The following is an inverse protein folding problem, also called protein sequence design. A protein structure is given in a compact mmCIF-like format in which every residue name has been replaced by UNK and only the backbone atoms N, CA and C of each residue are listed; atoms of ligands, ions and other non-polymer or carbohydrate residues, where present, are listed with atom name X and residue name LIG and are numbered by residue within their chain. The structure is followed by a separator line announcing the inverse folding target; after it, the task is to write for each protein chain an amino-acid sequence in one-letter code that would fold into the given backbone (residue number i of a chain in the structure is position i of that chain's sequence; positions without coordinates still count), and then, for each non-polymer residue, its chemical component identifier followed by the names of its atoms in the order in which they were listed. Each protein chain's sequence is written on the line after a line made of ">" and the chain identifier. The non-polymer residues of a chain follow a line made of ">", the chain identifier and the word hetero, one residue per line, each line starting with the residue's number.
data_IF_509656796567
#
_entry.id   IF_509656796567
#
_cell.length_a   1.000
_cell.length_b   1.000
_cell.length_c   1.000
_cell.angle_alpha   90.00
_cell.angle_beta   90.00
_cell.angle_gamma   90.00
#
_symmetry.space_group_name_H-M   'P 1'
#
loop_
_entity.id
_entity.type
_entity.pdbx_description
1 polymer ?
#
# COMPACT_ATOMS: atom_id res chain seq x y z
N UNK A 1 23.72 -57.79 74.35
CA UNK A 1 22.79 -57.34 73.17
C UNK A 1 23.50 -57.04 71.95
N UNK A 2 23.92 -57.50 70.81
CA UNK A 2 24.43 -56.41 69.98
C UNK A 2 23.74 -56.27 68.68
N UNK A 3 22.95 -55.25 68.51
CA UNK A 3 21.82 -55.13 67.46
C UNK A 3 22.56 -54.92 65.81
N UNK A 4 22.52 -55.52 64.96
CA UNK A 4 23.29 -55.52 63.67
C UNK A 4 22.10 -54.70 62.91
N UNK A 5 22.73 -53.70 62.51
CA UNK A 5 22.19 -53.03 61.34
C UNK A 5 22.24 -53.19 60.00
N UNK A 6 21.36 -54.18 59.57
CA UNK A 6 20.47 -54.41 57.83
C UNK A 6 20.75 -53.07 56.74
N UNK A 7 22.10 -53.40 56.50
CA UNK A 7 22.39 -52.54 55.65
C UNK A 7 21.32 -52.48 54.06
N UNK A 8 20.43 -51.43 54.08
CA UNK A 8 20.01 -51.93 52.17
C UNK A 8 20.48 -51.04 51.26
N UNK A 9 21.12 -52.27 50.45
CA UNK A 9 22.18 -51.25 49.21
C UNK A 9 20.70 -50.92 48.19
N UNK A 10 20.72 -49.94 47.66
CA UNK A 10 19.89 -49.37 46.39
C UNK A 10 20.95 -49.97 45.46
N UNK A 11 20.36 -50.72 44.58
CA UNK A 11 20.64 -51.03 43.21
C UNK A 11 20.37 -49.78 42.03
N UNK A 12 21.13 -48.77 42.35
CA UNK A 12 21.38 -47.83 41.36
C UNK A 12 21.25 -48.48 40.27
N UNK A 13 20.26 -48.71 39.09
CA UNK A 13 20.71 -49.36 37.63
C UNK A 13 21.35 -47.87 37.05
N UNK A 14 22.16 -48.06 36.78
CA UNK A 14 23.07 -46.90 35.52
C UNK A 14 22.22 -47.65 34.44
N UNK A 15 21.94 -46.38 33.90
CA UNK A 15 21.43 -46.15 32.35
C UNK A 15 22.87 -46.75 31.35
N UNK A 16 21.81 -47.34 30.12
CA UNK A 16 22.79 -47.85 29.39
C UNK A 16 23.19 -46.85 28.49
N UNK A 17 24.81 -46.64 27.67
CA UNK A 17 24.91 -45.78 26.81
C UNK A 17 24.13 -46.13 25.26
N UNK A 18 23.24 -47.03 25.24
CA UNK A 18 22.59 -47.31 23.84
C UNK A 18 21.20 -47.12 24.61
N UNK A 19 20.64 -47.35 25.62
CA UNK A 19 19.38 -46.18 26.07
C UNK A 19 19.21 -44.81 25.76
N UNK A 20 20.50 -44.39 26.38
CA UNK A 20 20.96 -43.14 25.67
C UNK A 20 20.42 -42.50 24.22
N UNK A 21 21.26 -43.60 23.50
CA UNK A 21 21.44 -43.31 22.06
C UNK A 21 19.82 -43.68 21.44
N UNK A 22 19.41 -44.60 21.85
CA UNK A 22 17.88 -44.89 21.32
C UNK A 22 16.91 -43.44 21.59
N UNK A 23 16.64 -43.15 22.88
CA UNK A 23 16.36 -41.76 23.38
C UNK A 23 16.79 -40.61 22.36
N UNK A 24 17.59 -40.05 22.04
CA UNK A 24 18.14 -39.03 21.61
C UNK A 24 17.64 -39.43 19.87
N UNK A 25 17.87 -40.60 19.34
CA UNK A 25 17.30 -41.04 18.15
C UNK A 25 15.79 -40.68 18.02
N UNK A 26 15.34 -41.24 19.25
CA UNK A 26 13.56 -41.21 18.56
C UNK A 26 13.31 -39.84 18.97
N UNK A 27 13.70 -38.92 19.80
CA UNK A 27 13.94 -37.53 20.09
C UNK A 27 13.92 -36.71 18.63
N UNK A 28 14.71 -37.11 17.97
CA UNK A 28 15.31 -36.60 16.96
C UNK A 28 14.40 -36.86 15.95
N UNK A 29 14.04 -37.56 15.45
CA UNK A 29 12.49 -38.06 14.59
C UNK A 29 11.74 -37.70 14.77
N UNK A 30 11.19 -37.50 16.04
CA UNK A 30 9.74 -36.82 16.42
C UNK A 30 10.07 -35.12 16.47
N UNK A 31 10.97 -34.81 16.66
CA UNK A 31 11.19 -33.31 16.50
C UNK A 31 11.32 -32.66 15.15
N UNK A 32 12.10 -33.92 14.26
CA UNK A 32 12.03 -33.25 13.01
C UNK A 32 10.76 -33.23 11.83
N UNK A 33 10.02 -34.40 12.46
CA UNK A 33 8.10 -34.64 12.00
C UNK A 33 7.39 -33.19 12.18
N UNK A 34 7.93 -32.69 13.74
CA UNK A 34 6.94 -32.15 14.40
C UNK A 34 7.09 -30.34 13.73
N UNK A 35 8.34 -30.13 13.75
CA UNK A 35 8.63 -29.11 13.14
C UNK A 35 8.16 -28.78 11.43
N UNK A 36 8.30 -30.01 11.12
CA UNK A 36 7.54 -30.15 9.44
C UNK A 36 6.01 -29.55 9.31
N UNK A 37 5.36 -30.02 10.66
CA UNK A 37 4.05 -29.96 10.70
C UNK A 37 3.79 -28.76 10.83
N UNK A 38 4.35 -28.44 11.87
CA UNK A 38 3.83 -27.25 12.50
C UNK A 38 4.21 -25.55 11.50
N UNK A 39 5.24 -25.85 10.32
CA UNK A 39 5.75 -24.46 9.37
C UNK A 39 4.90 -24.99 8.41
N UNK A 40 4.13 -25.81 8.39
CA UNK A 40 2.89 -25.89 6.89
C UNK A 40 1.46 -25.75 8.14
N UNK A 41 1.17 -25.83 8.72
CA UNK A 41 -0.08 -24.84 9.70
C UNK A 41 -0.22 -23.71 9.66
N UNK A 42 1.06 -22.79 10.48
CA UNK A 42 1.19 -21.65 10.19
C UNK A 42 1.20 -20.74 8.80
N UNK A 43 1.84 -21.36 7.96
CA UNK A 43 1.36 -21.00 6.40
C UNK A 43 -0.15 -20.70 6.05
N UNK A 44 -0.58 -21.81 6.43
CA UNK A 44 -2.15 -21.84 5.79
C UNK A 44 -2.66 -20.88 6.60
N UNK A 45 -2.64 -20.50 7.99
CA UNK A 45 -3.13 -19.96 8.81
C UNK A 45 -3.17 -18.65 8.25
N UNK A 46 -1.67 -18.32 8.05
CA UNK A 46 -1.64 -16.49 7.44
C UNK A 46 -2.14 -16.53 6.27
N UNK A 47 -2.09 -17.65 5.25
CA UNK A 47 -2.94 -17.23 3.91
C UNK A 47 -4.20 -16.78 4.31
N UNK A 48 -5.08 -17.43 5.03
CA UNK A 48 -6.02 -17.60 5.14
C UNK A 48 -7.12 -16.57 5.96
N UNK A 49 -5.64 -15.98 7.05
CA UNK A 49 -5.73 -14.61 7.75
C UNK A 49 -5.98 -13.66 6.90
N UNK A 50 -4.89 -13.64 6.28
CA UNK A 50 -5.08 -12.47 4.95
C UNK A 50 -5.65 -12.37 3.61
N UNK A 51 -6.15 -13.75 3.52
CA UNK A 51 -7.41 -14.03 2.77
C UNK A 51 -8.76 -12.83 3.20
N UNK A 52 -8.83 -13.36 4.68
CA UNK A 52 -10.08 -12.84 5.67
C UNK A 52 -9.76 -11.20 5.52
N UNK A 53 -8.81 -10.70 5.94
CA UNK A 53 -8.43 -9.28 5.69
C UNK A 53 -8.67 -8.62 4.34
N UNK A 54 -8.56 -9.11 3.03
CA UNK A 54 -8.44 -8.74 2.21
C UNK A 54 -9.86 -8.78 1.61
N UNK A 55 -10.24 -9.54 2.04
CA UNK A 55 -11.92 -9.99 1.33
C UNK A 55 -12.97 -8.81 2.70
N UNK A 56 -12.37 -8.04 4.12
CA UNK A 56 -12.87 -7.23 4.29
C UNK A 56 -12.83 -6.16 3.94
N UNK A 57 -11.65 -5.62 3.41
CA UNK A 57 -10.73 -4.44 2.69
C UNK A 57 -11.54 -4.32 1.31
N UNK A 58 -11.85 -5.34 0.81
CA UNK A 58 -12.92 -5.55 -0.61
C UNK A 58 -13.90 -4.85 -0.25
N UNK A 59 -14.56 -5.55 0.24
CA UNK A 59 -16.13 -5.13 0.73
C UNK A 59 -16.57 -3.65 1.22
N UNK A 60 -14.97 -3.20 1.97
CA UNK A 60 -16.02 -2.06 2.48
C UNK A 60 -15.00 -0.73 1.41
N UNK A 61 -14.09 -1.47 0.34
CA UNK A 61 -13.43 -0.52 -1.00
C UNK A 61 -14.69 -0.42 -1.90
N UNK A 62 -15.61 -1.80 -2.18
CA UNK A 62 -16.67 -1.37 -2.74
C UNK A 62 -18.22 -0.92 -2.79
N UNK A 63 -18.01 -0.77 -1.12
CA UNK A 63 -19.09 0.63 -0.74
C UNK A 63 -18.81 1.68 -0.46
N UNK A 64 -17.41 2.04 -1.03
CA UNK A 64 -16.96 3.59 -1.23
C UNK A 64 -16.86 3.60 -2.46
N UNK A 65 -16.81 2.72 -3.15
CA UNK A 65 -16.93 2.81 -4.83
C UNK A 65 -18.33 3.02 -5.21
N UNK A 66 -18.93 2.23 -4.72
CA UNK A 66 -20.54 2.47 -4.64
C UNK A 66 -21.29 3.70 -4.54
N UNK A 67 -20.82 4.43 -3.04
CA UNK A 67 -20.75 5.88 -2.46
C UNK A 67 -20.43 6.69 -3.55
N UNK A 68 -18.92 6.46 -3.95
CA UNK A 68 -18.51 8.05 -5.11
C UNK A 68 -19.70 7.65 -6.29
N UNK A 69 -19.87 6.41 -6.91
CA UNK A 69 -20.80 6.64 -7.84
C UNK A 69 -22.30 6.71 -7.46
N UNK A 70 -22.82 6.99 -6.94
CA UNK A 70 -23.71 7.54 -5.97
C UNK A 70 -24.00 9.00 -5.93
N UNK A 71 -22.96 9.44 -5.23
CA UNK A 71 -22.55 11.11 -5.30
C UNK A 71 -21.80 11.55 -6.37
N UNK A 72 -21.02 11.11 -7.56
CA UNK A 72 -21.11 11.50 -8.57
C UNK A 72 -21.81 12.02 -9.59
N UNK A 73 -22.68 12.79 -9.28
CA UNK A 73 -23.81 13.19 -9.44
C UNK A 73 -24.18 14.20 -9.51
N UNK A 74 -24.80 14.91 -10.83
CA UNK A 74 -25.65 16.70 -10.84
C UNK A 74 -24.13 17.58 -10.35
N UNK A 75 -24.38 18.41 -9.56
CA UNK A 75 -23.30 19.76 -8.94
C UNK A 75 -21.74 19.24 -8.87
N UNK A 76 -21.75 18.51 -7.98
CA UNK A 76 -20.21 17.70 -8.11
C UNK A 76 -19.40 17.13 -9.13
N UNK A 77 -20.28 16.57 -10.32
CA UNK A 77 -19.74 15.92 -11.29
C UNK A 77 -19.14 17.43 -12.42
N UNK A 78 -20.38 18.09 -12.15
CA UNK A 78 -20.37 19.58 -13.11
C UNK A 78 -18.84 20.55 -12.43
N UNK A 79 -18.57 20.30 -11.16
CA UNK A 79 -17.29 20.95 -10.54
C UNK A 79 -16.30 20.25 -10.83
N UNK A 80 -15.84 19.00 -10.91
CA UNK A 80 -14.82 18.04 -11.70
C UNK A 80 -14.88 18.39 -12.50
N UNK A 81 -15.43 18.47 -13.58
CA UNK A 81 -15.62 18.72 -15.05
C UNK A 81 -14.92 19.78 -15.31
N UNK A 82 -15.72 21.21 -14.16
CA UNK A 82 -15.17 22.58 -14.18
C UNK A 82 -13.83 22.28 -14.37
N UNK A 83 -13.29 21.64 -13.08
CA UNK A 83 -11.52 21.95 -12.56
C UNK A 83 -10.83 21.28 -13.41
N UNK A 84 -11.31 20.06 -14.53
CA UNK A 84 -10.27 19.28 -15.65
C UNK A 84 -10.10 20.14 -16.70
N UNK A 85 -11.29 20.96 -17.13
CA UNK A 85 -11.37 22.06 -18.02
C UNK A 85 -10.70 23.24 -17.84
N UNK A 86 -10.56 23.80 -16.37
CA UNK A 86 -9.40 24.59 -16.17
C UNK A 86 -8.09 24.12 -15.73
N UNK A 87 -7.80 23.05 -16.09
CA UNK A 87 -6.31 22.10 -16.32
C UNK A 87 -6.33 22.19 -17.75
N UNK A 88 -7.28 21.63 -18.37
CA UNK A 88 -6.66 21.47 -19.78
C UNK A 88 -6.58 22.74 -20.37
N UNK A 89 -7.12 24.17 -19.93
CA UNK A 89 -7.14 25.28 -20.57
C UNK A 89 -5.77 25.84 -20.07
N UNK A 90 -5.29 25.65 -19.13
CA UNK A 90 -3.99 26.25 -18.08
C UNK A 90 -2.92 25.63 -18.66
N UNK A 91 -2.84 23.91 -18.98
CA UNK A 91 -2.06 22.79 -19.59
C UNK A 91 -1.14 23.68 -20.76
N UNK A 92 0.19 23.82 -20.53
CA UNK A 92 1.04 24.99 -21.82
C UNK A 92 2.51 23.60 -21.74
N UNK A 93 2.24 22.31 -21.28
CA UNK A 93 2.85 21.14 -21.87
C UNK A 93 2.52 20.46 -22.69
N UNK A 94 2.06 20.42 -24.06
CA UNK A 94 1.00 20.12 -24.69
C UNK A 94 0.24 18.56 -24.86
N UNK A 95 0.29 18.37 -23.21
CA UNK A 95 -0.76 17.16 -23.02
C UNK A 95 -1.62 16.76 -23.54
N UNK A 96 -2.81 18.17 -23.94
CA UNK A 96 -4.07 18.64 -23.99
C UNK A 96 -4.42 19.05 -25.47
N UNK A 97 -2.98 18.99 -26.58
CA UNK A 97 -3.28 20.07 -27.86
C UNK A 97 -3.95 18.47 -28.55
N UNK A 98 -3.95 17.45 -27.93
CA UNK A 98 -4.90 16.52 -28.90
C UNK A 98 -6.45 16.99 -28.68
N UNK A 99 -7.33 17.27 -27.87
CA UNK A 99 -8.27 18.06 -27.25
C UNK A 99 -8.62 19.13 -27.66
N UNK A 100 -7.62 20.00 -28.30
CA UNK A 100 -7.82 21.59 -28.79
C UNK A 100 -7.93 21.27 -30.58
N UNK A 101 -7.13 20.40 -31.07
CA UNK A 101 -7.49 19.96 -32.69
C UNK A 101 -8.31 19.02 -32.49
N UNK A 102 -8.92 18.42 -31.45
CA UNK A 102 -10.70 17.38 -31.98
C UNK A 102 -11.61 18.19 -31.27
N UNK A 103 -12.31 18.89 -31.22
CA UNK A 103 -13.18 19.78 -30.66
C UNK A 103 -14.29 18.78 -30.01
N UNK A 104 -14.80 18.23 -31.21
CA UNK A 104 -15.93 16.93 -31.23
C UNK A 104 -15.40 15.43 -30.27
N UNK A 105 -14.44 15.52 -29.86
CA UNK A 105 -13.89 14.16 -29.23
C UNK A 105 -14.04 14.77 -27.74
N UNK A 106 -13.19 16.19 -27.68
CA UNK A 106 -13.04 16.91 -26.11
C UNK A 106 -14.24 16.80 -25.12
N UNK A 107 -15.77 17.05 -25.47
CA UNK A 107 -16.69 17.05 -24.85
C UNK A 107 -16.58 15.27 -23.62
N UNK A 108 -16.87 14.46 -24.27
CA UNK A 108 -17.09 12.90 -24.10
C UNK A 108 -15.50 12.70 -22.97
N UNK A 109 -14.96 12.93 -24.01
CA UNK A 109 -13.12 12.92 -22.74
C UNK A 109 -13.13 13.65 -21.31
N UNK A 110 -13.67 14.63 -21.64
CA UNK A 110 -13.34 15.53 -20.49
C UNK A 110 -13.56 14.70 -19.72
N UNK A 111 -15.86 14.67 -19.46
CA UNK A 111 -16.28 13.90 -18.59
C UNK A 111 -15.21 12.68 -18.27
N UNK A 112 -15.14 11.58 -19.01
CA UNK A 112 -13.67 10.98 -18.34
C UNK A 112 -13.08 10.99 -17.64
N UNK A 113 -12.16 12.39 -17.94
CA UNK A 113 -11.38 12.28 -17.59
C UNK A 113 -11.36 13.27 -16.02
N UNK A 114 -12.23 13.97 -16.24
CA UNK A 114 -12.53 14.43 -14.68
C UNK A 114 -13.45 13.27 -13.66
N UNK A 115 -14.15 12.56 -14.03
CA UNK A 115 -14.66 11.16 -13.62
C UNK A 115 -13.40 10.66 -13.02
N UNK A 116 -12.09 10.31 -13.69
CA UNK A 116 -10.70 9.25 -13.11
C UNK A 116 -10.28 10.78 -12.35
N UNK A 117 -9.60 11.11 -12.62
CA UNK A 117 -9.46 12.66 -12.04
C UNK A 117 -10.09 12.83 -10.50
N UNK A 118 -11.58 12.67 -10.43
CA UNK A 118 -12.59 12.53 -8.90
C UNK A 118 -11.87 11.30 -8.54
N UNK A 119 -11.87 9.69 -9.05
CA UNK A 119 -12.03 8.90 -8.43
C UNK A 119 -10.09 9.06 -8.08
N UNK A 120 -9.61 9.04 -8.68
CA UNK A 120 -8.06 9.43 -8.05
C UNK A 120 -7.56 10.25 -7.06
N UNK A 121 -8.59 11.20 -6.92
CA UNK A 121 -8.52 12.17 -5.52
C UNK A 121 -9.29 11.35 -4.09
N UNK A 122 -10.22 10.31 -4.65
CA UNK A 122 -11.02 10.04 -3.81
C UNK A 122 -10.32 8.65 -2.81
N UNK A 123 -9.55 7.62 -4.01
CA UNK A 123 -8.66 6.34 -3.53
C UNK A 123 -7.54 6.79 -4.66
N UNK A 124 -6.89 7.69 -3.48
CA UNK A 124 -5.10 8.14 -3.80
C UNK A 124 -4.27 6.98 -3.80
N UNK A 125 -2.93 6.76 -5.16
CA UNK A 125 -2.40 5.77 -4.50
C UNK A 125 -1.02 5.99 -3.72
N UNK A 126 -1.02 7.49 -4.17
CA UNK A 126 0.81 8.38 -3.47
C UNK A 126 0.03 9.70 -3.22
N UNK A 127 0.70 9.67 -2.17
CA UNK A 127 0.93 11.04 -0.73
C UNK A 127 0.37 12.49 -1.69
N UNK A 128 1.56 12.73 -2.88
CA UNK A 128 1.19 13.59 -4.40
C UNK A 128 -0.03 13.88 -4.69
N UNK A 129 -1.42 12.50 -4.91
CA UNK A 129 -2.47 12.73 -5.40
C UNK A 129 -3.46 13.15 -4.69
N UNK A 130 -3.07 13.83 -3.18
CA UNK A 130 -4.27 14.47 -2.48
C UNK A 130 -3.51 15.88 -2.68
N UNK A 131 -2.07 16.20 -3.05
CA UNK A 131 -1.79 17.56 -3.42
C UNK A 131 -2.02 17.94 -4.37
N UNK A 132 -3.23 18.67 -4.21
CA UNK A 132 -4.12 18.94 -6.28
C UNK A 132 -3.31 20.58 -6.36
N UNK A 133 -3.29 21.03 -5.26
CA UNK A 133 -3.05 22.01 -5.02
C UNK A 133 -1.66 22.53 -3.96
N UNK A 134 -0.84 23.91 -4.01
CA UNK A 134 -0.14 24.33 -2.89
C UNK A 134 -0.49 24.36 -1.87
N UNK A 135 -1.81 24.88 -1.68
CA UNK A 135 -2.28 25.54 -0.57
C UNK A 135 -3.07 23.90 0.16
N UNK A 136 -2.80 23.10 -0.30
CA UNK A 136 -3.37 21.38 0.62
C UNK A 136 -2.26 20.60 1.38
N UNK A 137 -0.87 21.92 1.53
CA UNK A 137 0.19 21.84 2.56
C UNK A 137 0.49 23.39 2.80
N UNK A 138 -0.36 23.35 3.76
CA UNK A 138 0.16 25.06 4.43
C UNK A 138 1.30 25.14 4.95
N UNK A 139 1.71 23.79 5.19
CA UNK A 139 3.12 23.89 6.62
C UNK A 139 4.23 23.67 5.42
N UNK A 140 3.98 23.29 4.52
CA UNK A 140 5.18 23.11 3.23
C UNK A 140 6.07 21.89 4.05
N UNK A 141 5.71 20.47 4.46
CA UNK A 141 6.36 19.62 5.21
C UNK A 141 6.03 18.41 3.84
N UNK A 142 5.87 18.41 2.62
CA UNK A 142 5.50 18.11 2.11
C UNK A 142 4.08 16.94 2.28
N UNK A 143 3.51 16.69 3.28
CA UNK A 143 2.34 15.72 3.67
C UNK A 143 0.93 16.81 3.78
N UNK A 144 -0.27 16.39 3.05
CA UNK A 144 -1.20 16.56 2.99
C UNK A 144 -2.01 16.86 4.10
N UNK A 145 -2.36 18.47 4.94
CA UNK A 145 -2.80 19.20 5.66
C UNK A 145 -4.28 17.94 6.04
N UNK A 146 -5.21 17.30 5.12
CA UNK A 146 -5.84 16.66 5.46
C UNK A 146 -5.53 15.31 6.08
N UNK A 147 -4.11 14.80 5.35
CA UNK A 147 -3.38 13.09 6.39
C UNK A 147 -3.05 13.60 7.87
N UNK A 148 -2.54 14.92 7.76
CA UNK A 148 -1.83 15.23 8.92
C UNK A 148 -2.76 15.30 10.19
N UNK A 149 -4.01 16.53 9.89
CA UNK A 149 -5.07 16.70 10.84
C UNK A 149 -5.79 15.45 11.36
N UNK A 150 -6.18 14.16 10.61
CA UNK A 150 -6.98 13.10 10.48
C UNK A 150 -5.98 12.25 11.28
N UNK A 151 -5.15 11.77 10.89
CA UNK A 151 -4.43 10.95 11.23
C UNK A 151 -3.09 10.99 11.81
N UNK A 152 -2.07 11.92 11.48
CA UNK A 152 -0.79 12.13 12.46
C UNK A 152 -1.04 12.79 13.43
N UNK A 153 -1.69 13.94 13.22
CA UNK A 153 -1.68 14.93 14.75
C UNK A 153 -2.57 13.99 15.89
N UNK A 154 -3.62 13.69 15.62
CA UNK A 154 -3.99 12.63 16.67
C UNK A 154 -3.28 11.00 17.12
N UNK A 155 -2.21 10.58 16.11
CA UNK A 155 -1.41 9.46 16.25
C UNK A 155 -0.20 9.90 17.42
N UNK A 156 0.27 11.52 17.02
CA UNK A 156 1.57 11.86 17.39
C UNK A 156 0.97 12.38 18.83
N UNK A 157 -0.30 12.80 19.31
CA UNK A 157 -0.74 13.20 20.51
C UNK A 157 -0.99 12.40 21.16
N UNK A 158 -1.35 11.14 20.66
CA UNK A 158 -1.48 9.84 21.39
C UNK A 158 -0.46 9.33 21.90
N UNK A 159 0.82 9.15 20.67
CA UNK A 159 1.99 8.49 21.49
C UNK A 159 2.87 9.39 22.26
N UNK A 160 2.84 11.04 22.76
CA UNK A 160 3.38 11.60 23.81
C UNK A 160 2.96 11.25 25.04
N UNK A 161 1.40 11.08 25.25
CA UNK A 161 0.82 10.99 26.49
C UNK A 161 1.42 9.47 26.59
N UNK A 162 1.22 8.34 25.69
CA UNK A 162 1.54 7.05 26.17
C UNK A 162 3.25 7.45 26.55
N UNK A 163 3.99 7.73 26.15
CA UNK A 163 5.40 7.95 26.39
C UNK A 163 5.32 8.47 27.79
N UNK A 164 4.45 9.69 28.13
CA UNK A 164 4.31 10.38 29.78
C UNK A 164 3.74 8.57 31.02
N UNK A 165 3.06 8.27 30.04
CA UNK A 165 2.63 7.30 31.02
C UNK A 165 3.74 6.23 31.00
N UNK A 166 4.89 5.57 30.23
CA UNK A 166 5.72 4.95 30.90
C UNK A 166 6.87 5.81 31.03
N UNK A 167 6.58 6.73 31.36
CA UNK A 167 8.07 7.59 31.75
C UNK A 167 8.35 7.30 33.24
N UNK A 168 9.33 7.35 33.76
CA UNK A 168 9.65 7.26 35.45
C UNK A 168 8.79 8.21 36.36
N UNK A 169 8.64 9.11 35.67
CA UNK A 169 7.32 9.94 36.82
C UNK A 169 5.85 10.46 35.75
N UNK A 170 5.07 9.91 35.75
CA UNK A 170 4.68 10.12 34.57
C UNK A 170 3.23 11.59 35.17
N UNK A 171 2.72 12.16 34.14
CA UNK A 171 2.56 13.59 34.79
C UNK A 171 0.62 13.27 34.15
N UNK A 172 -0.10 13.48 35.96
CA UNK A 172 -1.68 13.69 35.30
C UNK A 172 -1.91 14.38 34.73
N UNK A 173 -2.74 14.05 34.03
CA UNK A 173 -3.18 15.06 32.85
C UNK A 173 -2.30 15.55 32.07
N UNK A 174 -1.58 14.94 31.49
CA UNK A 174 -0.43 15.20 30.56
C UNK A 174 -1.18 15.97 29.16
N UNK A 175 -0.84 17.01 28.49
CA UNK A 175 -0.93 17.24 27.31
C UNK A 175 -0.22 17.84 26.11
N UNK A 176 0.60 17.37 25.40
CA UNK A 176 1.48 18.23 24.58
C UNK A 176 1.15 19.12 23.81
N UNK A 177 2.20 20.08 23.55
CA UNK A 177 2.23 21.28 22.98
C UNK A 177 1.52 21.21 21.29
N UNK A 178 1.31 21.95 21.03
CA UNK A 178 0.89 22.22 19.19
C UNK A 178 2.05 21.66 18.62
N UNK A 179 3.31 22.55 19.00
CA UNK A 179 4.58 22.29 18.67
C UNK A 179 5.41 21.19 18.72
N UNK A 180 5.34 20.51 19.80
CA UNK A 180 5.67 19.48 20.21
C UNK A 180 5.14 18.11 19.17
N UNK A 181 3.92 18.41 19.12
CA UNK A 181 2.77 17.58 18.19
C UNK A 181 3.46 17.95 16.58
N UNK A 182 3.40 19.02 16.15
CA UNK A 182 4.00 18.99 14.75
C UNK A 182 5.31 18.93 14.78
N UNK A 183 6.16 19.28 15.67
CA UNK A 183 8.08 18.65 15.35
C UNK A 183 8.18 17.38 15.74
N UNK A 184 6.84 16.25 16.41
CA UNK A 184 6.94 14.84 16.14
C UNK A 184 6.81 14.33 14.36
N UNK A 185 5.04 14.87 13.61
CA UNK A 185 4.52 14.46 13.10
C UNK A 185 6.11 14.85 11.82
N UNK A 186 6.55 15.77 11.41
CA UNK A 186 7.45 15.96 10.66
C UNK A 186 8.50 15.46 10.45
N UNK A 187 9.57 14.32 12.07
CA UNK A 187 10.25 13.83 12.47
C UNK A 187 10.01 12.73 11.78
N UNK A 188 8.72 12.31 11.94
CA UNK A 188 8.04 10.63 11.44
C UNK A 188 8.41 10.76 10.34
N UNK A 189 7.67 11.94 8.98
CA UNK A 189 6.92 11.64 8.01
C UNK A 189 8.58 11.76 7.09
N UNK A 190 9.38 12.63 7.57
CA UNK A 190 10.86 12.81 7.36
C UNK A 190 12.02 11.88 7.33
N UNK A 191 11.59 11.33 8.87
CA UNK A 191 12.74 10.51 8.87
C UNK A 191 13.44 11.12 9.79
N UNK A 192 14.39 10.61 10.66
CA UNK A 192 14.89 11.09 11.53
C UNK A 192 14.57 11.62 13.63
N UNK A 193 15.06 12.18 14.10
CA UNK A 193 15.40 12.29 15.32
C UNK A 193 14.05 13.72 15.64
N UNK A 194 13.13 13.32 16.81
CA UNK A 194 12.39 14.50 17.37
C UNK A 194 13.17 14.15 19.41
N UNK A 195 13.06 15.27 19.35
CA UNK A 195 13.55 16.05 21.32
C UNK A 195 12.10 16.29 21.76
N UNK A 196 11.34 15.65 22.48
CA UNK A 196 10.03 16.36 23.59
C UNK A 196 10.36 16.12 24.86
N UNK A 197 10.04 16.81 25.72
CA UNK A 197 9.94 17.16 27.16
C UNK A 197 8.88 16.24 27.85
N UNK A 198 9.28 15.19 28.34
CA UNK A 198 7.87 14.55 28.80
C UNK A 198 8.14 13.92 30.22
N UNK A 199 7.31 14.40 30.95
CA UNK A 199 7.40 14.32 32.38
C UNK A 199 8.63 15.45 33.38
N UNK A 200 8.97 16.35 32.37
CA UNK A 200 10.81 16.93 32.95
C UNK A 200 11.82 16.46 32.15
N UNK A 201 11.82 15.72 31.76
CA UNK A 201 12.43 14.65 31.18
C UNK A 201 13.10 14.99 29.40
N UNK A 202 13.92 15.37 29.12
CA UNK A 202 14.24 15.42 27.60
C UNK A 202 14.31 13.82 27.29
N UNK A 203 13.81 13.51 26.38
CA UNK A 203 13.54 12.38 25.83
C UNK A 203 13.70 12.60 24.14
N UNK A 204 14.52 11.85 23.01
CA UNK A 204 14.86 11.86 22.04
C UNK A 204 14.44 10.14 21.39
N UNK A 205 13.74 10.59 20.32
CA UNK A 205 12.71 9.40 19.38
C UNK A 205 13.69 9.39 17.81
N UNK A 206 13.38 8.36 17.44
CA UNK A 206 14.38 8.13 16.18
C UNK A 206 12.69 7.65 15.25
N UNK A 207 12.99 7.86 14.18
CA UNK A 207 12.15 7.54 12.84
C UNK A 207 12.65 7.05 11.84
N UNK A 208 12.06 5.84 10.74
CA UNK A 208 12.56 5.64 10.03
C UNK A 208 12.08 6.66 8.71
N UNK A 209 10.91 7.57 8.71
CA UNK A 209 10.38 8.36 7.72
C UNK A 209 9.29 7.38 6.93
N UNK A 210 8.23 8.23 6.19
CA UNK A 210 7.76 7.36 5.17
C UNK A 210 8.40 6.65 3.88
N UNK A 211 7.90 5.37 3.86
CA UNK A 211 8.44 4.35 2.72
C UNK A 211 7.75 4.77 1.49
N UNK A 212 7.80 4.25 0.38
CA UNK A 212 7.34 4.46 -0.60
C UNK A 212 6.75 3.52 -0.71
N UNK A 213 6.89 1.75 -0.19
CA UNK A 213 6.49 1.06 0.29
C UNK A 213 5.17 0.98 0.74
N UNK A 214 5.31 1.18 1.91
CA UNK A 214 4.19 1.74 2.79
C UNK A 214 3.16 2.78 2.79
N UNK A 215 3.39 4.07 1.48
CA UNK A 215 2.45 5.00 1.42
C UNK A 215 1.00 4.59 0.53
N UNK A 216 1.04 3.65 -0.14
CA UNK A 216 -0.31 2.90 -0.83
C UNK A 216 -1.11 2.49 0.12
N UNK A 217 -0.47 1.41 1.08
CA UNK A 217 -1.17 0.67 2.65
C UNK A 217 -1.81 2.03 3.04
N UNK A 218 -1.20 2.74 3.32
CA UNK A 218 -1.28 3.90 4.50
C UNK A 218 -2.86 4.98 4.00
N UNK A 219 -2.42 4.99 2.18
CA UNK A 219 -3.37 5.63 1.91
C UNK A 219 -5.18 5.07 1.77
N UNK A 220 -4.48 4.12 1.76
CA UNK A 220 -5.71 2.69 1.97
C UNK A 220 -6.65 2.77 2.89
N UNK A 221 -5.71 2.80 4.02
CA UNK A 221 -6.37 3.17 5.30
C UNK A 221 -6.68 4.30 5.75
N UNK A 222 -6.01 5.51 5.00
CA UNK A 222 -6.98 7.15 5.30
C UNK A 222 -8.05 6.93 4.61
N UNK A 223 -8.03 6.67 3.35
CA UNK A 223 -9.24 6.03 1.96
C UNK A 223 -10.33 5.51 3.39
N UNK A 224 -9.72 4.22 3.64
CA UNK A 224 -10.84 3.30 4.52
C UNK A 224 -11.45 4.07 5.88
N UNK A 225 -10.77 4.31 6.66
CA UNK A 225 -11.24 4.73 7.90
C UNK A 225 -10.98 6.13 8.03
N UNK A 226 -10.23 7.40 7.76
CA UNK A 226 -10.00 8.38 7.93
C UNK A 226 -10.58 9.29 6.98
N UNK A 227 -10.91 9.07 5.70
CA UNK A 227 -11.51 10.11 4.84
C UNK A 227 -13.37 9.78 5.02
N UNK A 228 -13.18 11.48 4.87
CA UNK A 228 -14.52 11.56 4.76
C UNK A 228 -15.75 11.38 3.73
N UNK A 229 -16.37 10.29 3.78
CA UNK A 229 -16.86 9.47 2.93
C UNK A 229 -18.11 10.42 2.31
N UNK A 230 -18.45 10.39 0.95
CA UNK A 230 -19.45 11.63 0.46
C UNK A 230 -20.95 10.75 0.91
N UNK A 231 -21.24 10.75 2.35
CA UNK A 231 -22.36 10.62 2.89
C UNK A 231 -22.90 9.55 3.42
N UNK A 232 -21.37 8.58 3.50
CA UNK A 232 -21.57 7.16 4.34
C UNK A 232 -20.66 7.18 5.35
N UNK A 233 -21.32 7.05 6.63
CA UNK A 233 -20.48 7.23 7.84
C UNK A 233 -18.71 6.81 7.11
N UNK A 234 -17.68 7.53 8.12
CA UNK A 234 -16.54 6.66 8.26
C UNK A 234 -16.92 5.11 8.98
N UNK A 235 -15.78 3.88 8.00
CA UNK A 235 -15.69 2.86 8.69
C UNK A 235 -15.06 3.12 10.10
N UNK A 236 -15.78 2.35 11.17
CA UNK A 236 -15.58 2.85 12.32
C UNK A 236 -13.78 1.60 12.46
N UNK A 237 -12.81 2.20 12.63
CA UNK A 237 -11.45 1.82 12.71
C UNK A 237 -11.73 0.33 13.87
N UNK A 238 -12.62 0.33 14.68
CA UNK A 238 -12.78 -1.19 15.72
C UNK A 238 -13.04 -2.22 14.36
N UNK A 239 -13.53 -2.06 13.52
CA UNK A 239 -13.66 -3.38 12.32
C UNK A 239 -12.68 -4.17 12.24
N UNK A 240 -11.13 -3.51 12.64
CA UNK A 240 -9.47 -4.36 12.36
C UNK A 240 -9.42 -4.65 13.67
N UNK A 241 -8.67 -5.35 13.47
CA UNK A 241 -7.49 -5.72 14.64
C UNK A 241 -5.97 -5.04 14.54
N UNK A 242 -5.40 -4.84 15.58
CA UNK A 242 -4.43 -4.40 15.87
C UNK A 242 -3.20 -5.66 15.12
N UNK A 243 -3.46 -6.20 14.42
CA UNK A 243 -2.80 -7.69 13.64
C UNK A 243 -2.90 -7.39 12.36
N UNK A 244 -4.17 -6.53 11.48
CA UNK A 244 -4.14 -5.88 10.31
C UNK A 244 -4.29 -4.74 10.23
N UNK A 245 -4.01 -3.86 11.31
CA UNK A 245 -3.62 -2.13 11.36
C UNK A 245 -2.25 -2.42 12.14
N UNK A 246 -1.23 -1.84 11.31
CA UNK A 246 0.36 -1.78 12.01
C UNK A 246 0.81 -0.14 11.01
N UNK A 247 1.12 0.19 12.09
CA UNK A 247 2.30 1.13 11.52
C UNK A 247 3.93 0.53 10.90
N UNK A 248 4.14 0.14 10.18
CA UNK A 248 4.87 -0.74 9.85
C UNK A 248 6.92 -0.13 9.69
N UNK A 249 6.87 1.47 9.24
CA UNK A 249 7.63 2.22 9.52
C UNK A 249 8.05 2.91 10.51
N UNK A 250 7.25 3.14 11.74
CA UNK A 250 6.89 4.28 12.59
C UNK A 250 6.84 5.59 12.29
N UNK A 251 6.44 5.87 11.35
CA UNK A 251 6.20 7.49 10.64
C UNK A 251 4.65 7.77 11.10
N UNK A 252 3.94 6.97 12.31
CA UNK A 252 2.43 7.48 12.85
C UNK A 252 1.41 7.26 11.48
N UNK A 253 1.66 6.63 10.50
CA UNK A 253 0.63 6.07 9.72
C UNK A 253 0.45 5.12 9.33
N UNK A 254 -0.44 4.47 10.59
CA UNK A 254 -0.67 2.87 10.15
C UNK A 254 -1.22 2.67 8.32
N UNK A 255 -1.04 1.58 8.32
CA UNK A 255 -0.24 0.48 7.60
C UNK A 255 -1.99 -0.70 7.53
N UNK A 256 -2.62 -1.19 6.29
CA UNK A 256 -3.42 -2.43 6.58
C UNK A 256 -1.99 -3.22 6.26
N UNK A 257 -1.94 -4.49 7.21
CA UNK A 257 -0.57 -5.38 7.09
C UNK A 257 -1.30 -6.40 6.77
N UNK A 258 -0.63 -8.19 5.93
CA UNK A 258 -0.74 -9.22 5.94
C UNK A 258 -0.58 -9.88 6.99
N UNK A 259 -0.83 -11.44 7.08
CA UNK A 259 -0.35 -12.06 8.69
C UNK A 259 1.02 -12.69 8.77
N UNK A 260 2.17 -11.77 7.82
CA UNK A 260 2.98 -12.19 7.63
C UNK A 260 3.82 -10.34 7.92
N UNK A 261 3.11 -9.45 8.55
CA UNK A 261 3.02 -7.86 9.01
C UNK A 261 4.10 -7.69 7.67
N UNK A 262 3.62 -7.54 6.62
CA UNK A 262 3.64 -7.16 5.49
C UNK A 262 2.66 -5.86 4.92
N UNK A 263 2.87 -5.15 4.41
CA UNK A 263 2.25 -3.84 4.22
C UNK A 263 0.94 -4.55 3.18
N UNK A 264 -0.25 -4.42 3.15
CA UNK A 264 -1.10 -4.59 1.75
C UNK A 264 -1.27 -3.69 0.76
N UNK A 265 -0.42 -3.49 -0.30
CA UNK A 265 -0.31 -2.38 -1.58
C UNK A 265 -1.75 -2.75 -2.00
N UNK A 266 -2.28 -1.42 -2.22
CA UNK A 266 -3.20 -1.11 -3.10
C UNK A 266 -3.17 -1.30 -4.52
N UNK A 267 -3.69 -1.21 -5.90
CA UNK A 267 -3.16 -0.37 -6.95
C UNK A 267 -4.60 -0.28 -7.82
N UNK A 268 -4.85 0.58 -8.35
CA UNK A 268 -5.61 0.85 -8.96
C UNK A 268 -5.32 0.96 -10.54
N UNK A 269 -6.17 0.04 -11.33
CA UNK A 269 -5.82 -0.03 -12.87
C UNK A 269 -4.58 -0.99 -12.92
N UNK A 270 -4.18 -2.05 -12.53
CA UNK A 270 -2.81 -2.14 -12.63
C UNK A 270 -2.09 -2.61 -13.81
N UNK A 271 -1.68 -2.06 -14.91
CA UNK A 271 -0.77 -2.60 -16.11
C UNK A 271 0.93 -3.31 -15.79
N UNK A 272 1.33 -2.63 -14.72
CA UNK A 272 2.32 -2.95 -14.90
C UNK A 272 2.74 -4.51 -13.55
N UNK A 273 1.32 -4.81 -12.76
CA UNK A 273 1.60 -5.68 -12.20
C UNK A 273 1.47 -7.27 -13.04
N UNK A 274 0.98 -6.95 -14.08
CA UNK A 274 0.78 -7.67 -15.30
C UNK A 274 1.98 -7.76 -16.13
N UNK A 275 3.03 -6.70 -16.50
CA UNK A 275 4.40 -6.29 -16.83
C UNK A 275 5.25 -5.66 -16.18
N UNK A 276 6.15 -6.57 -15.23
CA UNK A 276 7.34 -5.82 -14.51
C UNK A 276 8.14 -5.20 -15.30
N UNK A 277 8.14 -5.79 -16.63
CA UNK A 277 9.35 -5.28 -17.18
C UNK A 277 9.52 -4.00 -18.49
N UNK A 278 7.82 -3.56 -18.27
CA UNK A 278 7.77 -2.22 -18.73
C UNK A 278 8.99 -1.26 -18.56
N UNK A 279 8.92 -0.43 -19.61
CA UNK A 279 10.29 0.82 -19.88
C UNK A 279 10.00 1.77 -18.29
N UNK A 280 11.28 2.11 -17.67
CA UNK A 280 11.37 2.84 -16.47
C UNK A 280 12.07 3.82 -16.74
N UNK A 281 11.81 5.27 -16.60
CA UNK A 281 10.50 5.67 -16.71
C UNK A 281 9.54 5.71 -17.99
N UNK A 282 8.30 5.33 -17.52
CA UNK A 282 7.26 5.43 -19.49
C UNK A 282 7.57 6.79 -19.77
N UNK A 283 8.18 6.94 -20.46
CA UNK A 283 8.45 8.55 -20.86
C UNK A 283 8.20 8.06 -23.00
N UNK A 284 6.71 8.24 -23.02
CA UNK A 284 6.05 7.92 -24.70
C UNK A 284 6.53 9.20 -25.57
N UNK A 285 7.72 8.70 -26.22
CA UNK A 285 7.53 9.72 -27.61
C UNK A 285 6.90 9.38 -28.71
N UNK A 286 6.10 10.31 -28.50
CA UNK A 286 4.76 10.45 -29.49
C UNK A 286 4.77 11.00 -31.35
N UNK A 287 6.37 11.52 -31.13
CA UNK A 287 6.80 11.64 -32.35
C UNK A 287 7.56 10.67 -33.13
N UNK A 288 7.80 9.49 -32.54
CA UNK A 288 8.73 8.70 -33.25
C UNK A 288 7.77 7.19 -33.00
N UNK A 289 8.01 6.87 -34.12
CA UNK A 289 7.40 5.84 -34.89
C UNK A 289 8.04 4.33 -34.43
N UNK A 290 9.10 4.62 -33.98
CA UNK A 290 9.67 3.26 -33.24
C UNK A 290 10.08 3.69 -31.71
N UNK A 291 9.46 4.24 -31.00
CA UNK A 291 9.25 4.67 -29.64
C UNK A 291 10.04 3.61 -28.82
N UNK A 292 11.07 3.57 -28.09
CA UNK A 292 10.78 1.86 -27.01
C UNK A 292 10.06 1.52 -26.34
N UNK A 293 8.84 2.64 -25.76
CA UNK A 293 7.30 2.59 -25.36
C UNK A 293 6.28 2.51 -26.27
N UNK A 294 6.71 2.43 -27.46
CA UNK A 294 5.68 1.69 -28.24
C UNK A 294 6.09 0.54 -29.13
N UNK A 295 5.30 -0.25 -28.63
CA UNK A 295 4.73 -1.76 -28.70
C UNK A 295 5.48 -2.60 -29.98
N UNK A 296 5.96 -3.71 -29.72
CA UNK A 296 6.74 -4.21 -31.18
C UNK A 296 5.17 -3.94 -32.21
N UNK A 297 5.63 -3.61 -33.57
CA UNK A 297 4.80 -3.42 -34.83
C UNK A 297 4.77 -4.87 -35.13
N UNK A 298 5.04 -5.46 -35.06
CA UNK A 298 4.81 -6.91 -35.31
C UNK A 298 5.14 -8.21 -34.61
N UNK A 299 3.81 -7.96 -33.89
CA UNK A 299 3.76 -9.70 -32.64
C UNK A 299 3.96 -10.97 -33.31
N UNK A 300 4.76 -11.05 -32.75
CA UNK A 300 5.13 -12.40 -32.62
C UNK A 300 5.10 -13.46 -31.78
N UNK A 301 5.12 -12.76 -30.43
CA UNK A 301 5.13 -13.59 -29.72
C UNK A 301 6.31 -13.95 -28.67
N UNK A 302 7.61 -13.00 -29.33
CA UNK A 302 9.18 -13.11 -28.71
C UNK A 302 9.40 -11.85 -29.29
N UNK A 303 10.05 -11.41 -28.00
CA UNK A 303 11.11 -9.90 -27.85
C UNK A 303 12.54 -9.99 -28.21
N UNK A 304 12.65 -10.80 -29.29
CA UNK A 304 14.25 -10.95 -30.41
C UNK A 304 14.32 -10.00 -30.88
N UNK A 305 13.40 -8.88 -31.39
CA UNK A 305 13.74 -7.92 -32.35
C UNK A 305 13.98 -6.50 -31.27
N UNK A 306 13.66 -6.65 -29.55
CA UNK A 306 13.80 -5.81 -28.60
C UNK A 306 13.02 -4.70 -28.32
N UNK A 307 11.96 -5.40 -28.62
CA UNK A 307 10.17 -4.11 -28.32
C UNK A 307 9.84 -5.37 -27.26
N UNK A 308 8.90 -4.64 -26.58
CA UNK A 308 8.40 -5.00 -25.50
C UNK A 308 6.69 -5.86 -25.84
N UNK A 309 6.75 -6.89 -25.28
CA UNK A 309 5.11 -7.66 -25.81
C UNK A 309 4.62 -7.88 -24.82
N UNK A 310 2.96 -7.61 -24.56
CA UNK A 310 1.80 -8.77 -23.65
C UNK A 310 2.13 -9.93 -24.51
N UNK A 311 3.02 -10.81 -23.53
CA UNK A 311 2.62 -12.48 -24.23
C UNK A 311 1.32 -13.19 -23.71
N UNK A 312 0.89 -14.27 -24.75
CA UNK A 312 -0.23 -14.95 -24.40
C UNK A 312 -0.22 -15.24 -22.96
N UNK A 313 0.91 -16.20 -22.57
CA UNK A 313 0.56 -16.17 -21.36
C UNK A 313 0.95 -15.44 -20.13
N UNK A 314 1.01 -13.92 -20.06
CA UNK A 314 0.73 -12.38 -19.01
C UNK A 314 -0.21 -12.27 -19.39
N UNK A 315 -1.20 -11.79 -20.42
CA UNK A 315 -2.84 -11.88 -21.18
C UNK A 315 -3.23 -12.95 -20.45
N UNK A 316 -3.41 -14.57 -20.36
CA UNK A 316 -4.23 -15.31 -19.68
C UNK A 316 -3.83 -14.96 -17.98
N UNK A 317 -2.62 -14.75 -17.93
CA UNK A 317 -2.68 -14.54 -16.45
C UNK A 317 -3.55 -13.05 -16.06
N UNK A 318 -3.60 -12.27 -16.59
CA UNK A 318 -3.95 -10.41 -16.27
C UNK A 318 -5.50 -11.10 -16.65
N UNK A 319 -6.05 -11.70 -17.36
CA UNK A 319 -7.55 -12.29 -17.55
C UNK A 319 -8.05 -13.07 -16.63
N UNK A 320 -7.67 -13.59 -15.68
CA UNK A 320 -7.87 -14.44 -14.37
C UNK A 320 -8.24 -12.97 -13.18
N UNK A 321 -7.21 -12.35 -13.44
CA UNK A 321 -7.22 -10.86 -12.53
C UNK A 321 -8.21 -9.26 -12.83
N UNK A 322 -8.36 -9.65 -14.20
CA UNK A 322 -9.49 -8.64 -14.58
C UNK A 322 -10.06 -9.42 -16.31
N UNK A 323 -11.61 -9.09 -15.46
CA UNK A 323 -12.49 -9.83 -16.60
C UNK A 323 -12.92 -8.60 -17.16
N UNK A 324 -12.86 -9.03 -18.98
CA UNK A 324 -13.21 -8.03 -19.88
C UNK A 324 -12.38 -7.76 -20.61
N UNK A 325 -11.13 -7.90 -20.25
CA UNK A 325 -9.46 -7.30 -21.16
C UNK A 325 -10.15 -7.53 -22.83
N UNK A 326 -9.83 -6.38 -23.35
CA UNK A 326 -9.47 -6.10 -25.01
C UNK A 326 -8.85 -7.60 -25.45
N UNK A 327 -9.03 -7.76 -26.66
CA UNK A 327 -7.92 -8.28 -27.62
C UNK A 327 -6.87 -7.62 -27.51
N UNK A 328 -5.70 -8.54 -27.70
CA UNK A 328 -4.45 -8.01 -27.92
C UNK A 328 -5.18 -6.76 -29.36
N UNK A 329 -3.81 -5.58 -29.59
CA UNK A 329 -4.29 -4.84 -30.80
C UNK A 329 -3.65 -5.58 -32.00
N UNK A 330 -4.23 -5.20 -32.77
CA UNK A 330 -3.97 -5.73 -34.13
C UNK A 330 -3.26 -4.79 -34.79
N UNK A 331 -2.16 -5.34 -35.89
CA UNK A 331 -1.18 -4.72 -36.40
C UNK A 331 -1.90 -4.68 -37.70
N UNK A 332 -1.96 -4.06 -38.53
CA UNK A 332 -2.14 -3.66 -39.72
C UNK A 332 -1.23 -2.98 -39.80
N UNK A 333 -0.87 -3.51 -41.59
CA UNK A 333 0.47 -3.06 -42.26
C UNK A 333 -0.03 -1.61 -42.65
N UNK A 334 1.15 -0.73 -42.52
CA UNK A 334 1.27 0.73 -42.79
C UNK A 334 0.62 1.68 -42.34
N UNK A 335 -0.16 0.85 -40.83
CA UNK A 335 -1.18 1.78 -39.93
C UNK A 335 0.00 1.75 -38.43
N UNK A 336 0.22 2.69 -37.87
CA UNK A 336 0.32 2.56 -36.18
C UNK A 336 0.01 1.94 -35.61
N UNK A 337 0.68 0.63 -34.97
CA UNK A 337 0.10 -0.12 -33.75
C UNK A 337 -0.51 0.30 -32.77
N UNK A 338 -1.69 -0.12 -32.72
CA UNK A 338 -2.64 0.31 -31.94
C UNK A 338 -1.59 -0.39 -29.90
N UNK A 339 -1.48 0.91 -29.78
CA UNK A 339 -0.67 0.26 -28.39
C UNK A 339 -1.69 0.08 -27.31
N UNK A 340 -1.40 -1.65 -27.01
CA UNK A 340 -1.85 -2.52 -25.89
C UNK A 340 -1.63 -2.08 -24.62
N UNK A 341 -2.59 -1.57 -23.94
CA UNK A 341 -3.69 -0.65 -22.71
C UNK A 341 -3.02 -1.79 -21.44
N UNK A 342 -2.41 -2.95 -21.42
CA UNK A 342 -1.68 -3.43 -20.63
C UNK A 342 -0.26 -2.95 -20.57
N UNK A 343 0.65 -2.34 -21.03
CA UNK A 343 1.84 -1.84 -21.38
C UNK A 343 1.98 -0.81 -20.46
N UNK A 344 0.66 0.57 -21.02
CA UNK A 344 0.46 1.62 -20.56
C UNK A 344 0.18 1.90 -19.03
N UNK A 345 0.79 2.00 -17.64
CA UNK A 345 0.29 2.57 -16.81
C UNK A 345 0.24 4.34 -16.43
N UNK A 346 -0.87 4.48 -17.12
CA UNK A 346 -1.65 6.01 -16.56
C UNK A 346 -1.68 6.40 -15.61
N UNK A 347 -1.69 5.81 -14.24
CA UNK A 347 -1.45 5.75 -12.81
C UNK A 347 0.18 5.81 -12.21
N UNK A 348 0.73 4.63 -12.51
CA UNK A 348 2.50 5.22 -12.25
C UNK A 348 3.32 5.28 -13.54
N UNK A 349 3.21 6.02 -14.16
CA UNK A 349 3.73 6.59 -15.04
C UNK A 349 5.66 6.31 -14.60
N UNK A 350 6.26 6.41 -13.39
CA UNK A 350 7.48 6.56 -13.07
C UNK A 350 7.99 4.96 -12.11
N UNK A 351 7.09 3.91 -12.29
CA UNK A 351 7.41 2.48 -11.57
C UNK A 351 7.81 3.13 -10.46
N UNK A 352 7.27 3.46 -9.81
CA UNK A 352 7.82 3.97 -8.15
C UNK A 352 7.41 3.10 -7.35
N UNK A 353 5.85 1.85 -7.99
CA UNK A 353 5.14 1.43 -7.11
C UNK A 353 5.79 -0.08 -6.92
N UNK A 354 6.85 -0.54 -7.92
CA UNK A 354 7.68 -1.86 -8.00
C UNK A 354 8.66 -1.98 -7.38
#
# INVERSE_FOLDING_TARGET
>A
MRKQLRKTESSLNGFTMLELLIVIAIIGVLMSLTFYVLNGVTEGAEKEATTTTIHKINRLLEQRIEAFDRAFKGSRRNEYVRKTVELLATATDGRFDYFRVHPEEAPPAIVILSRKAAFRSEFPQRMVELMLKPVDDANGNGMPDAVESKIAVPGARAYLIAADQASAAPTTGFEPSATEITNLVNARWSGGTCSAVIGGVSTTFTFSGNQQVTESSELLYYTLVAAGSFGSSSVDADQFSDREVVDTDDDGLPEFVDAWQQPLRFYRWPTRLIDPTAPNPFDPDFAAINDNTEVDLTPDGNESDGLREVTAIERTYASNLIRGLPAAPLAFAGLPAQRDMLLVDPDDPVGLLY
#
